data_IF_565291082045
#
_entry.id   IF_565291082045
#
_cell.length_a   1.000
_cell.length_b   1.000
_cell.length_c   1.000
_cell.angle_alpha   90.00
_cell.angle_beta   90.00
_cell.angle_gamma   90.00
#
_symmetry.space_group_name_H-M   'P 1'
#
loop_
_entity.id
_entity.type
_entity.pdbx_description
1 polymer ?
#
# COMPACT_ATOMS: atom_id res chain seq x y z
N UNK A 1 37.08 -16.16 -77.31
CA UNK A 1 37.00 -17.78 -79.29
C UNK A 1 36.84 -19.02 -78.49
N UNK A 2 35.58 -18.75 -78.46
CA UNK A 2 34.65 -19.93 -79.33
C UNK A 2 34.65 -21.38 -79.15
N UNK A 3 34.55 -22.54 -78.98
CA UNK A 3 33.35 -23.01 -79.30
C UNK A 3 33.47 -24.41 -77.93
N UNK A 4 32.13 -25.24 -77.15
CA UNK A 4 31.12 -25.65 -77.77
C UNK A 4 31.29 -27.03 -78.09
N UNK A 5 30.26 -27.82 -77.78
CA UNK A 5 29.87 -29.30 -78.02
C UNK A 5 30.10 -30.33 -77.69
N UNK A 6 30.14 -31.62 -77.52
CA UNK A 6 28.50 -32.28 -77.84
C UNK A 6 28.25 -33.28 -76.69
N UNK A 7 26.70 -33.79 -76.39
CA UNK A 7 26.02 -34.99 -75.89
C UNK A 7 26.51 -36.46 -76.25
N UNK A 8 26.86 -37.63 -75.54
CA UNK A 8 26.00 -38.56 -76.12
C UNK A 8 25.40 -39.57 -74.87
N UNK A 9 24.12 -40.49 -74.94
CA UNK A 9 23.43 -41.00 -74.08
C UNK A 9 23.72 -42.27 -73.97
N UNK A 10 23.55 -42.66 -72.52
CA UNK A 10 23.75 -44.15 -72.54
C UNK A 10 22.78 -44.68 -71.22
N UNK A 11 21.48 -44.97 -71.69
CA UNK A 11 20.01 -46.08 -70.96
C UNK A 11 21.02 -46.66 -69.75
N UNK A 12 20.44 -47.06 -68.45
CA UNK A 12 20.10 -48.18 -67.86
C UNK A 12 19.05 -48.06 -66.84
N UNK A 13 17.74 -48.93 -67.06
CA UNK A 13 16.27 -49.02 -66.34
C UNK A 13 16.97 -50.51 -65.75
N UNK A 14 16.89 -50.08 -63.83
CA UNK A 14 17.41 -50.91 -62.99
C UNK A 14 16.01 -50.65 -62.02
N UNK A 15 15.06 -51.80 -61.89
CA UNK A 15 14.01 -51.75 -60.98
C UNK A 15 13.68 -51.03 -59.73
N UNK A 16 12.29 -50.64 -59.63
CA UNK A 16 11.49 -50.30 -58.34
C UNK A 16 11.04 -51.59 -57.48
N UNK A 17 11.89 -51.52 -56.69
CA UNK A 17 11.39 -52.40 -55.77
C UNK A 17 10.49 -51.60 -54.79
N UNK A 18 9.37 -51.85 -54.49
CA UNK A 18 8.11 -50.84 -53.43
C UNK A 18 8.50 -51.71 -52.84
N UNK A 19 9.35 -51.22 -51.35
CA UNK A 19 9.50 -51.72 -50.12
C UNK A 19 8.51 -50.43 -48.68
N UNK A 20 7.32 -51.07 -49.39
CA UNK A 20 6.23 -50.74 -48.12
C UNK A 20 7.12 -50.53 -46.59
N UNK A 21 7.91 -49.39 -46.60
CA UNK A 21 8.36 -48.74 -45.06
C UNK A 21 6.70 -48.52 -44.26
N UNK A 22 6.63 -49.20 -43.31
CA UNK A 22 5.68 -48.57 -42.37
C UNK A 22 6.18 -47.22 -41.71
N UNK A 23 5.43 -46.17 -42.42
CA UNK A 23 5.54 -45.18 -41.76
C UNK A 23 5.58 -45.11 -39.86
N UNK A 24 5.57 -45.54 -39.05
CA UNK A 24 5.15 -45.64 -37.99
C UNK A 24 5.62 -44.41 -37.78
N UNK A 25 4.59 -43.26 -37.69
CA UNK A 25 4.46 -41.70 -37.39
C UNK A 25 4.46 -42.01 -35.69
N UNK A 26 6.08 -41.39 -35.53
CA UNK A 26 5.72 -40.78 -34.17
C UNK A 26 5.21 -40.06 -33.72
N UNK A 27 4.22 -40.15 -32.57
CA UNK A 27 3.34 -39.15 -31.78
C UNK A 27 4.35 -38.20 -32.21
N UNK A 28 4.26 -37.07 -32.97
CA UNK A 28 4.11 -35.67 -32.24
C UNK A 28 3.38 -35.44 -31.44
N UNK A 29 3.57 -35.14 -29.82
CA UNK A 29 3.23 -34.67 -28.90
C UNK A 29 2.93 -33.30 -29.51
N UNK A 30 2.25 -32.94 -30.11
CA UNK A 30 1.69 -31.67 -30.02
C UNK A 30 1.26 -31.02 -29.10
N UNK A 31 2.68 -30.39 -28.50
CA UNK A 31 2.38 -29.35 -27.37
C UNK A 31 0.67 -28.44 -27.62
N UNK A 32 -0.21 -28.91 -27.01
CA UNK A 32 -1.48 -28.69 -26.58
C UNK A 32 -0.68 -26.83 -26.10
N UNK A 33 -0.67 -25.47 -26.56
CA UNK A 33 -0.75 -24.41 -25.87
C UNK A 33 -2.16 -24.62 -24.74
N UNK A 34 -1.78 -24.16 -23.54
CA UNK A 34 -2.78 -24.19 -22.73
C UNK A 34 -3.94 -23.26 -23.15
N UNK A 35 -5.32 -23.62 -23.20
CA UNK A 35 -6.63 -22.34 -23.22
C UNK A 35 -6.20 -21.34 -22.09
N UNK A 36 -6.55 -20.20 -22.70
CA UNK A 36 -6.69 -18.69 -21.84
C UNK A 36 -7.02 -19.34 -20.50
N UNK A 37 -7.80 -20.07 -20.18
CA UNK A 37 -8.19 -20.44 -18.97
C UNK A 37 -8.05 -20.98 -18.35
N UNK A 38 -6.61 -21.92 -18.80
CA UNK A 38 -5.95 -22.85 -18.04
C UNK A 38 -4.76 -22.30 -17.99
N UNK A 39 -4.20 -21.42 -18.25
CA UNK A 39 -3.26 -20.43 -18.20
C UNK A 39 -3.30 -19.17 -16.36
N UNK A 40 -4.78 -18.47 -17.54
CA UNK A 40 -4.86 -17.71 -15.77
C UNK A 40 -5.42 -18.85 -14.31
N UNK A 41 -5.88 -19.94 -14.58
CA UNK A 41 -5.70 -20.80 -13.32
C UNK A 41 -4.30 -20.90 -12.88
N UNK A 42 -3.25 -21.36 -13.85
CA UNK A 42 -1.82 -21.88 -12.91
C UNK A 42 -1.63 -20.42 -12.47
N UNK A 43 -1.63 -19.69 -13.26
CA UNK A 43 -0.95 -18.45 -12.27
C UNK A 43 -1.61 -18.28 -11.26
N UNK A 44 -3.23 -18.54 -11.29
CA UNK A 44 -3.76 -18.50 -9.67
C UNK A 44 -3.63 -19.17 -8.88
N UNK A 45 -2.76 -20.79 -9.31
CA UNK A 45 -2.45 -21.58 -8.45
C UNK A 45 -1.04 -21.41 -8.19
N UNK A 46 -0.28 -20.48 -8.66
CA UNK A 46 1.20 -20.00 -8.49
C UNK A 46 1.00 -18.75 -7.06
N UNK A 47 0.12 -18.06 -7.36
CA UNK A 47 -0.18 -16.96 -6.77
C UNK A 47 -0.50 -17.75 -5.28
N UNK A 48 -1.77 -18.75 -5.47
CA UNK A 48 -2.17 -18.85 -4.26
C UNK A 48 -0.67 -19.59 -3.12
N UNK A 49 -0.11 -20.49 -3.69
CA UNK A 49 1.28 -20.89 -3.41
C UNK A 49 2.23 -19.95 -2.82
N UNK A 50 2.57 -18.78 -3.29
CA UNK A 50 3.44 -17.91 -3.25
C UNK A 50 3.13 -16.88 -1.79
N UNK A 51 1.93 -16.65 -1.69
CA UNK A 51 0.75 -15.90 -0.67
C UNK A 51 0.21 -16.91 0.58
N UNK A 52 0.18 -17.91 0.44
CA UNK A 52 0.16 -19.20 1.28
C UNK A 52 -1.44 -19.02 1.34
N UNK A 53 -2.32 -18.96 0.16
CA UNK A 53 -3.38 -19.46 0.32
C UNK A 53 -3.92 -20.60 0.29
N UNK A 54 -5.08 -20.87 1.08
CA UNK A 54 -5.85 -22.00 1.19
C UNK A 54 -7.54 -21.79 1.87
N UNK A 55 -7.95 -22.21 0.78
CA UNK A 55 -9.58 -22.08 0.82
C UNK A 55 -10.51 -23.64 1.63
N UNK A 56 -11.33 -23.52 1.81
CA UNK A 56 -11.85 -24.81 2.57
C UNK A 56 -12.24 -25.47 1.70
N UNK A 57 -13.50 -25.24 0.52
CA UNK A 57 -13.97 -26.08 -0.31
C UNK A 57 -13.74 -25.43 -1.90
N UNK A 58 -14.32 -26.28 -2.74
CA UNK A 58 -13.83 -26.30 -4.16
C UNK A 58 -14.90 -24.86 -4.82
N UNK A 59 -15.88 -24.51 -4.21
CA UNK A 59 -16.96 -23.70 -4.21
C UNK A 59 -16.63 -22.21 -4.05
N UNK A 60 -15.50 -22.31 -2.77
CA UNK A 60 -14.60 -20.92 -2.13
C UNK A 60 -13.59 -20.56 -3.08
N UNK A 61 -12.93 -22.04 -3.70
CA UNK A 61 -11.92 -21.63 -4.51
C UNK A 61 -11.81 -21.26 -5.71
N UNK A 62 -13.72 -21.56 -6.37
CA UNK A 62 -13.71 -21.03 -7.99
C UNK A 62 -14.54 -19.97 -7.51
N UNK A 63 -15.08 -19.67 -6.72
CA UNK A 63 -15.55 -17.84 -6.36
C UNK A 63 -13.98 -16.85 -6.17
N UNK A 64 -13.59 -17.62 -5.22
CA UNK A 64 -12.00 -16.50 -5.78
C UNK A 64 -11.09 -16.42 -6.64
N UNK A 65 -11.24 -17.53 -7.74
CA UNK A 65 -10.72 -17.59 -8.78
C UNK A 65 -11.28 -16.61 -9.83
N UNK A 66 -12.79 -16.69 -9.93
CA UNK A 66 -13.50 -15.45 -10.43
C UNK A 66 -13.03 -13.98 -10.46
N UNK A 67 -12.57 -13.64 -8.95
CA UNK A 67 -12.36 -12.75 -8.37
C UNK A 67 -11.35 -12.53 -9.24
N UNK A 68 -10.39 -13.61 -8.79
CA UNK A 68 -8.66 -13.54 -9.22
C UNK A 68 -8.74 -13.05 -10.57
N UNK A 69 -9.17 -13.53 -11.32
CA UNK A 69 -9.58 -13.06 -13.14
C UNK A 69 -9.95 -11.77 -13.24
N UNK A 70 -10.44 -11.59 -12.52
CA UNK A 70 -11.47 -9.76 -12.88
C UNK A 70 -9.87 -9.32 -12.54
N UNK A 71 -9.16 -9.41 -11.53
CA UNK A 71 -8.44 -8.33 -11.11
C UNK A 71 -7.00 -8.86 -11.84
N UNK A 72 -6.61 -9.71 -12.50
CA UNK A 72 -5.90 -9.70 -13.14
C UNK A 72 -5.83 -9.15 -14.47
N UNK A 73 -7.30 -9.26 -14.88
CA UNK A 73 -7.06 -8.76 -16.24
C UNK A 73 -7.11 -6.74 -16.08
N UNK A 74 -8.14 -6.35 -14.77
CA UNK A 74 -8.46 -5.08 -14.06
C UNK A 74 -6.27 -4.54 -14.95
N UNK A 75 -5.89 -5.30 -13.53
CA UNK A 75 -3.87 -5.15 -13.13
C UNK A 75 -3.89 -5.06 -15.06
N UNK A 76 -3.49 -6.09 -15.68
CA UNK A 76 -3.06 -6.00 -17.14
C UNK A 76 -3.28 -4.97 -17.43
N UNK A 77 -4.72 -4.74 -17.72
CA UNK A 77 -5.34 -3.08 -18.46
C UNK A 77 -4.75 -2.01 -17.99
N UNK A 78 -4.54 -1.85 -17.12
CA UNK A 78 -4.33 -0.59 -16.00
C UNK A 78 -2.65 -0.50 -16.96
N UNK A 79 -1.97 -1.66 -16.21
CA UNK A 79 -0.81 -1.66 -16.48
C UNK A 79 -0.06 -1.35 -18.29
N UNK A 80 -0.79 -1.20 -18.93
CA UNK A 80 -0.71 -1.49 -20.19
C UNK A 80 -1.24 0.33 -21.05
N UNK A 81 -1.94 1.18 -19.67
CA UNK A 81 -1.79 2.49 -19.96
C UNK A 81 -0.63 3.10 -19.56
N UNK A 82 0.01 3.02 -19.22
CA UNK A 82 1.23 3.52 -18.76
C UNK A 82 1.53 4.68 -17.86
N UNK A 83 0.59 4.90 -16.90
CA UNK A 83 0.29 6.20 -15.70
C UNK A 83 1.74 6.46 -15.23
N UNK A 84 3.04 5.64 -14.44
CA UNK A 84 3.70 5.82 -14.09
C UNK A 84 4.10 4.97 -13.06
N UNK A 85 2.76 4.25 -12.07
CA UNK A 85 2.68 3.34 -11.33
C UNK A 85 2.18 2.25 -12.20
N UNK A 86 2.92 1.11 -11.60
CA UNK A 86 2.15 -0.34 -11.67
C UNK A 86 1.67 -0.72 -10.37
N UNK A 87 0.12 -1.55 -11.01
CA UNK A 87 -0.49 -2.30 -10.16
C UNK A 87 -0.03 -3.76 -10.35
N UNK A 88 0.58 -4.83 -9.25
CA UNK A 88 0.56 -5.97 -8.90
C UNK A 88 -0.19 -6.84 -8.79
N UNK A 89 -0.54 -8.56 -8.40
CA UNK A 89 -1.25 -9.39 -8.53
C UNK A 89 -0.95 -9.94 -6.60
N UNK A 90 -0.52 -8.43 -5.57
CA UNK A 90 -0.56 -8.86 -4.51
C UNK A 90 -1.57 -9.78 -3.67
N UNK A 91 -1.21 -9.80 -2.26
CA UNK A 91 -2.07 -10.65 -1.53
C UNK A 91 -3.52 -10.43 -1.30
N UNK A 92 -4.04 -8.93 -1.84
CA UNK A 92 -5.54 -8.79 -1.88
C UNK A 92 -6.03 -9.55 -3.69
N UNK A 93 -5.03 -10.12 -4.26
CA UNK A 93 -5.66 -10.46 -6.02
C UNK A 93 -6.98 -11.44 -5.87
N UNK A 94 -7.17 -11.70 -4.65
CA UNK A 94 -8.57 -12.84 -4.69
C UNK A 94 -9.88 -12.01 -4.08
N UNK A 95 -9.73 -10.79 -3.84
CA UNK A 95 -10.22 -9.86 -3.11
C UNK A 95 -11.21 -8.93 -3.92
N UNK A 96 -12.79 -8.88 -3.89
CA UNK A 96 -13.11 -7.79 -4.85
C UNK A 96 -12.87 -6.13 -4.22
N UNK A 97 -12.85 -5.31 -5.09
CA UNK A 97 -13.08 -3.91 -4.67
C UNK A 97 -13.80 -3.59 -3.63
N UNK A 98 -15.02 -4.14 -3.99
CA UNK A 98 -16.20 -3.96 -2.21
C UNK A 98 -15.77 -5.01 -1.13
N UNK A 99 -14.96 -5.69 -1.26
CA UNK A 99 -15.17 -6.73 -0.18
C UNK A 99 -13.32 -5.77 0.31
N UNK A 100 -12.79 -5.73 -0.15
CA UNK A 100 -11.69 -4.86 0.09
C UNK A 100 -11.70 -3.80 0.81
N UNK A 101 -12.66 -2.90 0.16
CA UNK A 101 -13.39 -1.62 1.00
C UNK A 101 -13.85 -1.90 2.21
N UNK A 102 -14.30 -2.53 2.02
CA UNK A 102 -15.69 -3.20 3.71
C UNK A 102 -14.94 -3.80 4.58
N UNK A 103 -13.36 -4.26 4.30
CA UNK A 103 -12.37 -5.01 4.91
C UNK A 103 -11.26 -4.10 5.96
N UNK A 104 -10.74 -3.48 4.60
CA UNK A 104 -9.88 -2.75 4.89
C UNK A 104 -9.89 -1.23 5.35
N UNK A 105 -11.04 -0.48 4.16
CA UNK A 105 -11.03 1.20 5.04
C UNK A 105 -12.15 1.38 5.65
N UNK A 106 -12.34 2.57 6.61
CA UNK A 106 -13.41 3.40 7.13
C UNK A 106 -13.19 4.41 6.64
N UNK A 107 -14.70 5.23 6.44
CA UNK A 107 -14.64 6.50 6.20
C UNK A 107 -13.98 7.52 7.43
N UNK A 108 -13.32 7.82 7.54
CA UNK A 108 -12.56 9.06 8.48
C UNK A 108 -13.03 10.60 8.49
N UNK A 109 -13.37 11.25 9.75
CA UNK A 109 -14.07 12.19 9.69
C UNK A 109 -12.91 13.64 9.18
N UNK A 110 -13.50 14.32 8.34
CA UNK A 110 -12.95 15.78 7.66
C UNK A 110 -13.56 16.81 8.83
N UNK A 111 -12.27 17.26 9.61
CA UNK A 111 -12.77 18.67 10.48
C UNK A 111 -13.71 19.59 9.32
N UNK A 112 -15.03 19.79 9.92
CA UNK A 112 -15.62 21.14 9.39
C UNK A 112 -15.07 22.31 9.38
N UNK A 113 -14.00 22.29 10.85
CA UNK A 113 -13.76 24.15 11.41
C UNK A 113 -12.09 23.80 11.68
N UNK A 114 -11.76 25.09 10.72
CA UNK A 114 -10.04 25.02 10.97
C UNK A 114 -9.82 25.68 12.56
N UNK A 115 -11.19 25.71 13.59
CA UNK A 115 -10.74 25.62 14.59
C UNK A 115 -10.64 24.57 15.80
N UNK A 116 -9.54 24.46 16.00
CA UNK A 116 -8.84 23.58 17.23
C UNK A 116 -7.50 24.88 17.14
N UNK A 117 -7.25 25.83 18.28
CA UNK A 117 -6.29 26.05 19.12
C UNK A 117 -5.14 25.95 18.44
N UNK A 118 -5.09 26.82 17.35
CA UNK A 118 -3.32 27.10 16.73
C UNK A 118 -2.38 27.32 17.75
N UNK A 119 -1.83 26.95 18.40
CA UNK A 119 -0.36 26.90 19.27
C UNK A 119 -0.20 27.01 17.46
N UNK A 120 0.06 28.49 17.30
CA UNK A 120 1.11 28.79 15.89
C UNK A 120 1.15 27.43 15.57
N UNK A 121 1.15 26.77 14.46
CA UNK A 121 1.93 26.67 13.08
C UNK A 121 2.25 27.70 12.79
N UNK A 122 3.47 28.20 13.01
CA UNK A 122 4.06 29.68 12.64
C UNK A 122 4.48 29.06 11.30
N UNK A 123 3.66 29.31 10.46
CA UNK A 123 3.55 29.04 8.73
C UNK A 123 5.31 29.81 9.14
N UNK A 124 6.34 28.64 8.98
CA UNK A 124 7.61 29.42 9.03
C UNK A 124 8.09 30.53 7.62
N UNK A 125 7.51 31.44 7.58
CA UNK A 125 7.61 32.09 6.37
C UNK A 125 8.61 32.04 5.84
N UNK A 126 9.91 31.61 6.03
CA UNK A 126 11.13 30.91 6.18
C UNK A 126 11.11 29.26 5.95
N UNK A 127 9.96 28.68 5.13
CA UNK A 127 10.31 27.06 5.09
C UNK A 127 10.88 26.93 3.77
N UNK A 128 12.36 27.08 4.27
CA UNK A 128 13.29 25.83 3.32
C UNK A 128 13.56 24.84 3.30
N UNK A 129 12.91 23.85 3.08
CA UNK A 129 12.86 22.52 3.28
C UNK A 129 13.89 21.70 2.47
N UNK A 130 14.18 20.81 2.66
CA UNK A 130 15.54 20.35 1.49
C UNK A 130 15.02 19.48 0.65
N UNK A 131 15.77 19.17 -0.53
CA UNK A 131 14.68 18.83 -1.65
C UNK A 131 14.68 17.65 -1.81
N UNK A 132 15.06 16.51 -1.15
CA UNK A 132 14.22 15.33 -0.30
C UNK A 132 14.49 15.28 1.14
N UNK A 133 13.71 14.05 1.75
CA UNK A 133 13.97 13.67 3.16
C UNK A 133 13.20 12.27 3.13
N UNK A 134 14.30 10.91 4.00
CA UNK A 134 13.55 9.97 4.33
C UNK A 134 14.25 9.62 5.59
N UNK A 135 12.70 9.84 6.32
CA UNK A 135 13.01 9.50 7.67
C UNK A 135 13.24 8.34 8.26
N UNK A 136 13.02 7.28 6.96
CA UNK A 136 13.99 5.81 7.08
C UNK A 136 15.35 5.94 7.54
N UNK A 137 15.58 6.59 6.56
CA UNK A 137 17.57 6.38 6.50
C UNK A 137 17.92 7.21 7.79
N UNK A 138 17.28 7.87 8.82
CA UNK A 138 17.56 8.43 9.92
C UNK A 138 17.44 7.61 11.23
N UNK A 139 16.78 6.22 10.98
CA UNK A 139 16.66 5.26 11.70
C UNK A 139 15.43 5.38 12.87
N UNK A 140 14.58 6.45 12.34
CA UNK A 140 13.25 7.06 12.89
C UNK A 140 12.00 6.30 12.61
N UNK A 141 12.11 5.50 11.85
CA UNK A 141 11.01 4.99 11.49
C UNK A 141 10.60 3.17 11.65
N UNK A 142 9.80 2.87 12.35
CA UNK A 142 9.90 1.51 12.88
C UNK A 142 9.46 0.63 11.93
N UNK A 143 9.38 -0.53 11.91
CA UNK A 143 8.73 -1.92 10.78
C UNK A 143 7.72 -1.46 10.55
N UNK A 144 7.63 -1.72 8.85
CA UNK A 144 6.13 -1.87 8.49
C UNK A 144 5.42 -2.76 9.49
N UNK A 145 4.04 -2.56 10.26
CA UNK A 145 3.10 -3.47 10.43
C UNK A 145 1.81 -3.96 9.58
N UNK A 146 1.10 -4.87 10.30
CA UNK A 146 -0.27 -5.42 9.55
C UNK A 146 -1.50 -4.69 10.53
N UNK A 147 -2.18 -3.94 9.95
CA UNK A 147 -3.73 -4.12 10.43
C UNK A 147 -4.47 -5.57 10.26
N UNK A 148 -4.32 -5.95 9.57
CA UNK A 148 -5.43 -7.43 9.60
C UNK A 148 -6.71 -7.18 8.73
N UNK A 149 -7.96 -7.61 9.22
CA UNK A 149 -9.22 -7.01 9.00
C UNK A 149 -9.51 -6.40 10.07
N UNK A 150 -8.91 -5.37 10.66
CA UNK A 150 -9.55 -4.28 11.07
C UNK A 150 -9.26 -2.92 10.61
N UNK A 151 -10.44 -1.92 11.46
CA UNK A 151 -10.39 -0.77 10.61
C UNK A 151 -9.23 0.42 11.66
N UNK A 152 -8.77 -0.51 11.90
CA UNK A 152 -7.70 0.76 12.74
C UNK A 152 -6.40 1.03 12.94
N UNK A 153 -6.53 1.67 10.98
CA UNK A 153 -5.27 2.73 10.13
C UNK A 153 -5.30 4.07 11.40
N UNK A 154 -6.10 4.44 11.66
CA UNK A 154 -6.24 5.45 12.25
C UNK A 154 -5.39 5.66 13.66
N UNK A 155 -5.43 4.37 14.13
CA UNK A 155 -4.02 3.97 15.30
C UNK A 155 -2.57 4.08 14.72
N UNK A 156 -2.81 3.03 13.92
CA UNK A 156 -1.44 2.96 13.22
C UNK A 156 -0.78 3.98 12.67
N UNK A 157 -1.32 4.45 11.83
CA UNK A 157 -1.08 6.37 11.61
C UNK A 157 -0.28 7.03 12.48
N UNK A 158 -1.39 7.17 13.40
CA UNK A 158 -0.93 8.29 14.56
C UNK A 158 0.53 7.49 15.93
N UNK A 159 0.24 6.46 16.35
CA UNK A 159 1.19 5.65 16.81
C UNK A 159 2.48 5.61 16.08
N UNK A 160 2.49 5.65 14.66
CA UNK A 160 3.41 5.53 13.57
C UNK A 160 4.63 7.17 14.05
N UNK A 161 3.89 8.05 14.03
CA UNK A 161 4.08 9.38 14.26
C UNK A 161 4.79 10.09 15.74
N UNK A 162 4.18 9.04 16.97
CA UNK A 162 4.51 9.18 17.70
C UNK A 162 6.03 8.56 17.98
N UNK A 163 6.29 7.32 17.92
CA UNK A 163 7.12 6.53 17.62
C UNK A 163 8.16 6.81 16.97
N UNK A 164 8.07 7.92 15.76
CA UNK A 164 9.00 8.51 15.42
C UNK A 164 9.34 10.18 15.70
N UNK A 165 8.34 10.80 16.46
CA UNK A 165 8.89 12.33 17.15
C UNK A 165 10.00 11.85 18.28
N UNK A 166 9.29 10.52 19.35
CA UNK A 166 10.70 10.00 20.17
C UNK A 166 11.65 9.91 19.84
N UNK A 167 12.07 8.95 18.81
CA UNK A 167 13.30 8.57 17.99
C UNK A 167 14.04 10.22 17.70
N UNK A 168 13.28 11.15 17.01
CA UNK A 168 13.98 12.14 16.75
C UNK A 168 14.20 12.86 18.18
N UNK A 169 13.55 12.87 19.55
CA UNK A 169 13.62 13.47 20.57
C UNK A 169 14.67 13.06 21.70
N UNK A 170 15.02 11.75 21.51
CA UNK A 170 15.33 10.91 22.09
C UNK A 170 17.00 10.13 21.97
N UNK A 171 17.08 10.17 20.33
CA UNK A 171 17.39 8.77 19.57
C UNK A 171 17.03 7.30 20.28
N UNK A 172 15.98 7.00 20.77
CA UNK A 172 14.88 5.91 21.26
C UNK A 172 14.09 5.46 20.00
N UNK A 173 14.35 4.65 19.15
CA UNK A 173 13.15 4.06 18.35
C UNK A 173 12.56 2.62 18.85
N UNK A 174 11.08 3.14 19.59
CA UNK A 174 10.88 2.48 20.42
C UNK A 174 9.51 1.94 19.41
N UNK A 175 8.99 0.62 19.49
CA UNK A 175 7.62 0.17 19.15
C UNK A 175 6.35 0.25 19.88
N UNK A 176 5.72 1.08 19.80
CA UNK A 176 4.68 1.15 20.59
C UNK A 176 3.01 0.51 20.42
N UNK A 177 1.92 0.57 21.04
CA UNK A 177 0.79 -0.63 20.88
C UNK A 177 -0.12 0.10 20.42
N UNK A 178 -0.36 0.15 18.99
CA UNK A 178 -1.76 -0.13 18.50
C UNK A 178 -2.76 -0.33 19.21
N UNK A 179 -2.56 -1.12 19.66
CA UNK A 179 -3.88 -1.76 20.40
C UNK A 179 -3.86 -1.47 21.61
N UNK A 180 -3.48 -0.72 22.49
CA UNK A 180 -3.97 0.00 23.48
C UNK A 180 -4.98 0.80 23.30
N UNK A 181 -4.70 1.85 22.25
CA UNK A 181 -5.18 2.75 21.43
C UNK A 181 -6.50 2.38 20.93
N UNK A 182 -6.83 1.12 20.26
CA UNK A 182 -8.03 0.46 19.80
C UNK A 182 -8.78 0.29 20.85
N UNK A 183 -8.20 -0.42 22.03
CA UNK A 183 -9.31 -1.08 23.35
C UNK A 183 -9.47 0.19 24.46
N UNK A 184 -8.88 1.24 24.28
CA UNK A 184 -8.76 1.74 25.68
C UNK A 184 -9.31 3.19 25.62
N UNK A 185 -8.65 3.77 23.91
CA UNK A 185 -10.02 5.36 23.69
C UNK A 185 -11.31 4.74 23.76
N UNK A 186 -12.51 5.74 24.27
CA UNK A 186 -13.18 5.71 24.63
C UNK A 186 -14.58 6.23 23.48
N UNK A 187 -14.04 7.15 22.99
CA UNK A 187 -14.47 7.99 21.60
C UNK A 187 -14.43 7.41 20.41
N UNK A 188 -13.40 6.76 20.14
CA UNK A 188 -13.32 5.91 18.34
C UNK A 188 -13.90 4.67 18.83
N UNK A 189 -14.17 4.06 17.73
CA UNK A 189 -14.99 2.42 17.28
C UNK A 189 -13.95 1.47 17.32
N UNK A 190 -13.05 1.49 17.46
CA UNK A 190 -11.67 0.33 17.56
C UNK A 190 -11.95 -0.36 16.18
N UNK A 191 -11.94 -1.40 15.57
CA UNK A 191 -11.76 -1.68 14.40
C UNK A 191 -12.77 -1.16 13.22
N UNK A 192 -13.95 -0.92 14.13
CA UNK A 192 -15.12 -0.22 13.10
C UNK A 192 -14.90 1.31 12.44
N UNK A 193 -13.34 1.58 12.89
CA UNK A 193 -12.68 2.96 12.46
C UNK A 193 -12.56 4.01 13.89
N UNK A 194 -12.15 4.64 13.85
CA UNK A 194 -11.55 6.30 14.72
C UNK A 194 -11.23 7.49 14.03
N UNK A 195 -10.40 8.17 14.71
CA UNK A 195 -10.30 9.76 14.52
C UNK A 195 -8.87 9.60 14.50
N UNK A 196 -7.95 10.57 14.30
CA UNK A 196 -6.31 10.79 14.46
C UNK A 196 -6.38 11.65 15.44
N UNK A 197 -7.29 12.68 15.43
CA UNK A 197 -7.21 13.37 16.39
C UNK A 197 -7.15 12.57 17.81
N UNK A 198 -8.27 11.86 18.00
CA UNK A 198 -8.50 11.86 19.04
C UNK A 198 -7.68 11.04 19.60
N UNK A 199 -7.06 9.84 18.92
CA UNK A 199 -5.72 9.00 18.99
C UNK A 199 -5.03 9.91 19.79
N UNK A 200 -4.15 10.68 19.13
CA UNK A 200 -3.42 11.85 20.02
C UNK A 200 -3.68 12.50 21.55
N UNK A 201 -4.89 12.55 21.17
CA UNK A 201 -6.11 13.66 22.87
C UNK A 201 -5.70 12.08 23.92
N UNK A 202 -5.78 11.03 23.82
CA UNK A 202 -5.77 10.04 23.89
C UNK A 202 -4.73 9.48 24.62
N UNK A 203 -3.60 9.81 24.14
CA UNK A 203 -2.45 9.55 24.49
C UNK A 203 -1.57 10.24 25.76
N UNK A 204 -1.82 11.91 25.32
CA UNK A 204 -1.65 12.46 26.23
C UNK A 204 -2.76 12.39 27.52
N UNK A 205 -3.78 11.91 27.24
CA UNK A 205 -5.09 11.86 28.74
C UNK A 205 -4.05 10.59 29.40
N UNK A 206 -3.96 9.91 28.79
CA UNK A 206 -3.90 8.85 29.49
C UNK A 206 -2.42 8.51 29.98
N UNK A 207 -1.88 9.79 29.79
CA UNK A 207 -0.15 10.21 30.05
C UNK A 207 1.12 9.47 29.58
N UNK A 208 0.57 8.99 28.53
CA UNK A 208 1.54 8.12 27.85
C UNK A 208 1.06 6.61 26.99
N UNK A 209 1.51 5.91 26.44
CA UNK A 209 1.31 4.48 25.49
C UNK A 209 2.55 3.71 25.94
N UNK A 210 1.92 2.49 25.97
CA UNK A 210 2.82 1.47 26.11
C UNK A 210 3.36 0.95 24.79
N UNK A 211 4.50 0.05 25.08
CA UNK A 211 5.32 -0.54 23.73
C UNK A 211 4.21 -1.74 23.29
N UNK A 212 4.64 -1.87 22.20
CA UNK A 212 3.74 -3.40 21.50
C UNK A 212 4.41 -4.56 22.10
N UNK A 213 5.21 -4.52 22.80
CA UNK A 213 5.77 -5.83 23.73
C UNK A 213 4.89 -6.01 24.99
N UNK A 214 4.81 -5.08 25.59
CA UNK A 214 3.64 -4.97 26.84
C UNK A 214 2.08 -5.17 26.13
N UNK A 215 1.66 -4.73 25.31
CA UNK A 215 0.17 -4.82 24.97
C UNK A 215 0.30 -4.83 23.16
N UNK A 216 0.58 -6.45 23.05
CA UNK A 216 0.93 -6.93 21.30
C UNK A 216 -0.76 -6.64 20.60
N UNK A 217 -0.86 -6.35 19.72
CA UNK A 217 -1.93 -6.14 18.37
C UNK A 217 -2.81 -7.24 18.35
N UNK A 218 -4.11 -7.62 18.58
CA UNK A 218 -4.67 -8.86 18.11
C UNK A 218 -5.71 -8.38 16.78
N UNK A 219 -6.11 -7.29 16.57
CA UNK A 219 -6.98 -6.79 15.49
C UNK A 219 -8.13 -6.88 15.46
N UNK A 220 -8.60 -6.77 17.08
CA UNK A 220 -9.97 -6.84 17.29
C UNK A 220 -10.05 -6.07 18.56
N UNK A 221 -11.02 -5.07 18.86
CA UNK A 221 -11.36 -4.33 20.08
C UNK A 221 -11.49 -5.14 21.42
N UNK A 222 -10.97 -5.24 22.30
CA UNK A 222 -10.34 -6.20 23.59
C UNK A 222 -11.17 -4.94 24.53
N UNK A 223 -11.10 -5.69 26.02
CA UNK A 223 -11.19 -4.96 27.23
C UNK A 223 -10.25 -4.42 27.24
N UNK A 224 -9.98 -2.96 27.90
CA UNK A 224 -8.90 -1.52 28.08
C UNK A 224 -7.87 -2.81 29.11
N UNK A 225 -6.50 -3.05 28.96
CA UNK A 225 -5.80 -3.13 29.72
C UNK A 225 -5.20 -2.03 30.91
N UNK A 226 -4.82 -1.00 30.11
CA UNK A 226 -4.02 0.18 30.03
C UNK A 226 -4.00 0.15 32.27
N UNK A 227 -5.10 0.06 32.47
CA UNK A 227 -4.52 -0.51 34.35
C UNK A 227 -4.22 -1.31 34.91
N UNK A 228 -3.98 -2.84 34.10
CA UNK A 228 -3.58 -3.73 34.50
C UNK A 228 -1.98 -3.97 34.36
N UNK A 229 -1.56 -3.14 35.25
CA UNK A 229 0.30 -2.88 36.18
C UNK A 229 1.44 -3.59 35.54
N UNK A 230 1.48 -4.07 34.10
CA UNK A 230 2.73 -3.86 33.66
C UNK A 230 2.43 -3.38 32.00
N UNK A 231 2.01 -2.55 31.78
CA UNK A 231 1.84 -1.55 30.52
C UNK A 231 2.44 -0.42 30.75
N UNK A 232 3.84 -0.11 30.81
CA UNK A 232 4.58 1.00 31.32
C UNK A 232 4.34 1.87 30.06
N UNK A 233 3.95 3.32 30.79
CA UNK A 233 3.66 4.48 29.76
C UNK A 233 5.22 4.52 28.89
N UNK A 234 5.77 4.09 28.20
CA UNK A 234 6.91 4.51 27.59
C UNK A 234 7.57 5.59 27.00
N UNK A 235 6.20 6.05 26.42
CA UNK A 235 6.17 7.41 25.18
C UNK A 235 5.03 8.31 26.01
N UNK A 236 5.82 9.86 26.05
CA UNK A 236 4.37 10.73 25.88
C UNK A 236 4.77 11.81 25.42
N UNK A 237 3.45 12.39 25.03
CA UNK A 237 3.33 13.45 23.85
C UNK A 237 2.76 14.65 24.84
N UNK A 238 3.49 15.84 24.35
CA UNK A 238 2.89 17.05 24.93
C UNK A 238 1.58 17.84 24.59
N UNK A 239 1.47 17.55 22.99
CA UNK A 239 0.42 17.95 22.61
C UNK A 239 0.09 17.71 20.94
N UNK A 240 -0.97 17.94 19.99
CA UNK A 240 -0.63 17.46 18.97
C UNK A 240 -0.94 19.21 18.05
N UNK A 241 -0.61 18.97 16.54
CA UNK A 241 -1.11 20.12 15.80
C UNK A 241 -1.48 19.66 14.32
N UNK A 242 -2.63 20.13 13.56
CA UNK A 242 -3.01 20.14 12.60
C UNK A 242 -2.24 20.79 11.75
N UNK A 243 -1.95 20.38 10.63
CA UNK A 243 -0.86 21.13 9.54
C UNK A 243 -2.46 22.01 8.34
N UNK A 244 -1.71 23.09 8.24
CA UNK A 244 -3.12 23.58 7.16
C UNK A 244 -2.64 22.44 6.10
N UNK A 245 -4.46 22.65 5.64
CA UNK A 245 -4.80 22.30 4.02
C UNK A 245 -4.04 22.44 3.07
N UNK A 246 -2.82 22.48 2.73
CA UNK A 246 -1.76 22.83 1.63
C UNK A 246 -0.70 21.79 1.71
N UNK A 247 -0.05 21.92 0.47
CA UNK A 247 0.72 20.88 -0.50
C UNK A 247 2.18 21.83 0.38
N UNK A 248 2.29 23.07 0.38
CA UNK A 248 3.65 23.67 1.21
C UNK A 248 3.59 23.66 2.29
N UNK A 249 2.65 23.46 3.23
CA UNK A 249 2.58 23.44 4.63
C UNK A 249 2.98 22.34 5.18
N UNK A 250 2.12 21.29 4.31
CA UNK A 250 2.29 19.56 4.39
C UNK A 250 4.18 19.14 4.60
N UNK A 251 4.65 19.94 3.54
CA UNK A 251 6.08 19.42 2.97
C UNK A 251 6.70 19.82 4.34
N UNK A 252 6.47 21.60 4.37
CA UNK A 252 7.43 21.81 5.88
C UNK A 252 7.72 21.59 6.85
N UNK A 253 6.15 20.42 7.32
CA UNK A 253 5.78 19.96 8.42
C UNK A 253 6.85 18.21 8.08
N UNK A 254 6.81 17.61 7.29
CA UNK A 254 7.48 16.58 6.90
C UNK A 254 8.37 16.73 6.45
N UNK A 255 9.53 18.32 6.37
CA UNK A 255 10.85 18.21 6.07
C UNK A 255 11.50 18.15 8.09
N UNK A 256 10.61 18.43 9.16
CA UNK A 256 10.92 18.50 10.68
C UNK A 256 10.82 17.12 11.22
N UNK A 257 9.41 16.19 11.01
CA UNK A 257 9.09 14.94 11.32
C UNK A 257 8.05 14.15 10.43
N UNK A 258 7.97 12.65 10.46
CA UNK A 258 7.22 11.54 9.93
C UNK A 258 5.54 12.23 10.70
N UNK A 259 4.80 12.33 9.36
CA UNK A 259 2.89 12.97 9.46
C UNK A 259 2.15 11.83 9.41
N UNK A 260 1.13 12.32 10.28
CA UNK A 260 -0.21 11.41 10.03
C UNK A 260 -1.00 11.77 9.46
N UNK A 261 -1.32 11.19 7.90
CA UNK A 261 -2.27 12.02 6.95
C UNK A 261 -3.57 10.92 6.75
N UNK A 262 -4.73 11.45 6.68
CA UNK A 262 -5.66 10.47 5.72
C UNK A 262 -5.75 10.70 4.28
N UNK A 263 -6.16 9.58 3.74
CA UNK A 263 -6.31 9.82 2.27
C UNK A 263 -7.40 9.02 1.50
N UNK A 264 -8.01 9.27 0.58
CA UNK A 264 -8.79 7.65 0.12
C UNK A 264 -7.82 7.07 -0.84
N UNK A 265 -8.11 5.69 -0.20
CA UNK A 265 -7.35 4.47 -0.58
C UNK A 265 -8.20 3.49 -1.05
N UNK A 266 -9.15 3.75 -1.81
CA UNK A 266 -10.08 2.72 -2.74
C UNK A 266 -9.53 2.11 -3.64
N UNK A 267 -8.75 2.84 -4.36
CA UNK A 267 -7.83 2.82 -5.25
C UNK A 267 -6.18 2.28 -5.36
N UNK A 268 -5.94 2.04 -4.27
CA UNK A 268 -4.51 1.45 -3.61
C UNK A 268 -4.48 -0.03 -3.55
N UNK A 269 -5.45 -0.89 -3.79
CA UNK A 269 -5.77 -2.37 -3.41
C UNK A 269 -4.34 -3.02 -3.98
N UNK A 270 -3.99 -2.98 -5.40
CA UNK A 270 -3.38 -3.50 -6.45
C UNK A 270 -2.31 -2.72 -6.54
N UNK A 271 -1.64 -1.24 -5.32
CA UNK A 271 -0.28 -1.28 -5.82
C UNK A 271 0.39 -1.98 -5.74
N UNK A 272 1.78 -1.32 -6.64
CA UNK A 272 2.93 -1.99 -6.42
C UNK A 272 4.15 -1.17 -6.17
N UNK A 273 4.30 -0.60 -7.53
CA UNK A 273 5.42 0.43 -7.33
C UNK A 273 4.96 1.67 -8.09
N UNK A 274 5.87 2.24 -8.52
CA UNK A 274 5.98 4.05 -8.94
C UNK A 274 5.28 5.00 -8.35
N UNK A 275 5.12 6.30 -8.62
CA UNK A 275 4.55 7.27 -8.50
C UNK A 275 2.86 7.34 -8.72
N UNK A 276 2.29 6.85 -7.65
CA UNK A 276 0.99 7.00 -7.51
C UNK A 276 -0.04 8.27 -7.56
N UNK A 277 -0.62 8.44 -8.93
CA UNK A 277 -1.13 9.74 -9.44
C UNK A 277 -2.81 10.18 -9.65
N UNK A 278 -3.66 9.11 -8.87
CA UNK A 278 -4.91 8.80 -8.59
C UNK A 278 -5.30 8.33 -10.19
N UNK A 279 -4.79 8.93 -10.98
CA UNK A 279 -5.53 8.73 -12.63
C UNK A 279 -6.66 9.39 -12.89
N UNK A 280 -7.79 8.90 -13.22
CA UNK A 280 -9.15 9.13 -13.33
C UNK A 280 -9.75 8.12 -12.15
N UNK A 281 -9.17 7.81 -11.29
CA UNK A 281 -10.11 7.38 -9.94
C UNK A 281 -9.78 8.21 -8.97
N UNK A 282 -9.61 9.03 -8.91
CA UNK A 282 -9.56 9.74 -7.79
C UNK A 282 -9.76 11.33 -8.33
N UNK A 283 -11.24 11.60 -7.64
CA UNK A 283 -11.71 13.18 -7.88
C UNK A 283 -10.91 14.28 -7.19
N UNK A 284 -10.50 14.98 -8.17
CA UNK A 284 -9.76 16.19 -8.16
C UNK A 284 -9.81 16.97 -6.88
N UNK A 285 -11.58 17.28 -6.65
CA UNK A 285 -11.81 18.48 -5.52
C UNK A 285 -12.65 17.21 -4.34
N UNK A 286 -12.44 16.03 -4.41
CA UNK A 286 -12.78 15.79 -3.63
C UNK A 286 -11.80 15.53 -2.37
N UNK A 287 -13.02 15.95 -0.81
CA UNK A 287 -12.37 15.81 0.35
C UNK A 287 -12.47 13.94 1.07
N UNK A 288 -13.30 13.61 0.20
CA UNK A 288 -13.40 11.75 0.61
C UNK A 288 -12.37 11.13 1.29
N UNK A 289 -11.86 10.61 2.27
CA UNK A 289 -10.84 9.89 3.17
C UNK A 289 -11.31 8.43 4.03
N UNK A 290 -10.70 7.66 3.54
CA UNK A 290 -10.89 6.46 4.47
C UNK A 290 -10.20 5.67 5.03
N UNK A 291 -8.49 6.24 5.27
CA UNK A 291 -7.40 5.32 5.59
C UNK A 291 -6.60 6.90 5.95
N UNK A 292 -6.19 5.74 6.92
CA UNK A 292 -4.89 6.75 7.80
C UNK A 292 -3.64 6.09 7.47
N UNK A 293 -2.56 6.74 7.22
CA UNK A 293 -1.35 6.26 6.77
C UNK A 293 -0.06 7.94 7.37
N UNK A 294 1.24 6.87 7.41
CA UNK A 294 1.74 8.03 7.73
C UNK A 294 3.27 8.56 6.57
N UNK A 295 2.90 9.66 6.62
CA UNK A 295 3.93 10.19 5.42
C UNK A 295 5.92 10.41 6.38
N UNK A 296 6.46 9.82 5.67
CA UNK A 296 7.55 9.56 6.13
C UNK A 296 8.84 9.86 5.09
N UNK A 297 8.64 11.38 4.07
CA UNK A 297 9.59 11.73 3.87
C UNK A 297 8.53 12.24 2.27
N UNK A 298 9.79 12.26 1.65
CA UNK A 298 9.47 13.31 0.33
C UNK A 298 10.48 13.25 -0.85
N UNK A 299 10.54 13.51 -2.06
CA UNK A 299 11.76 13.82 -3.48
C UNK A 299 10.87 13.97 -4.56
N UNK A 300 11.89 14.01 -5.50
CA UNK A 300 11.50 13.96 -7.07
C UNK A 300 12.05 13.03 -7.48
N UNK A 301 11.39 12.44 -8.97
CA UNK A 301 11.71 11.57 -9.88
C UNK A 301 11.15 11.91 -11.36
N UNK A 302 12.00 12.15 -12.32
CA UNK A 302 11.60 12.79 -13.54
C UNK A 302 10.29 13.44 -13.60
N UNK A 303 11.11 14.86 -13.00
CA UNK A 303 9.88 16.42 -12.92
C UNK A 303 8.40 15.64 -12.14
N UNK A 304 8.48 14.39 -11.51
CA UNK A 304 7.66 14.37 -10.28
C UNK A 304 8.04 14.45 -8.94
N UNK A 305 7.24 15.63 -8.25
CA UNK A 305 7.48 15.21 -6.66
C UNK A 305 6.60 14.03 -6.19
N UNK A 306 6.76 13.18 -4.65
CA UNK A 306 6.10 12.44 -4.43
C UNK A 306 6.33 12.42 -2.80
N UNK A 307 5.54 12.35 -2.52
CA UNK A 307 5.65 11.75 -0.90
C UNK A 307 5.86 10.27 -0.41
N UNK A 308 6.78 9.91 0.45
CA UNK A 308 6.86 8.38 0.66
C UNK A 308 5.93 8.39 1.88
N UNK A 309 4.95 7.11 1.44
CA UNK A 309 3.76 6.98 2.97
C UNK A 309 4.43 5.36 3.19
N UNK A 310 4.31 5.16 4.51
CA UNK A 310 4.14 3.67 5.62
C UNK A 310 2.57 3.78 5.28
N UNK A 311 2.46 2.48 5.01
CA UNK A 311 1.08 1.68 4.93
C UNK A 311 1.07 0.80 5.98
N UNK A 312 -0.14 0.42 6.68
CA UNK A 312 -0.43 -0.53 7.60
C UNK A 312 -0.72 -1.73 7.21
N UNK A 313 -0.91 -2.33 5.82
CA UNK A 313 -1.10 -3.27 5.70
C UNK A 313 0.27 -4.49 4.93
N UNK A 314 0.92 -4.56 5.90
CA UNK A 314 1.69 -5.23 5.89
C UNK A 314 2.80 -5.69 4.88
N UNK A 315 4.49 -5.59 5.16
CA UNK A 315 5.64 -5.56 4.12
C UNK A 315 5.48 -6.82 2.60
N UNK A 316 4.15 -7.19 2.52
CA UNK A 316 3.99 -7.69 1.12
C UNK A 316 3.01 -6.73 0.49
N UNK A 317 2.74 -5.90 0.98
CA UNK A 317 2.45 -4.96 -0.45
C UNK A 317 3.00 -3.77 -0.55
N UNK A 318 2.64 -3.18 -1.76
CA UNK A 318 3.12 -2.25 -2.66
C UNK A 318 4.67 -2.30 -2.03
N UNK A 319 5.40 -1.07 -2.09
CA UNK A 319 7.05 -1.28 -2.55
C UNK A 319 7.60 -1.29 -1.01
N UNK A 320 7.68 -3.03 -0.32
CA UNK A 320 7.66 -3.01 1.42
C UNK A 320 6.97 -2.42 2.35
N UNK A 321 5.74 -2.69 2.05
CA UNK A 321 4.43 -2.25 3.05
C UNK A 321 4.67 -0.25 2.67
N UNK A 322 5.56 0.27 1.94
CA UNK A 322 5.06 1.64 1.53
C UNK A 322 4.61 1.95 0.01
N UNK A 323 4.26 3.28 -0.45
CA UNK A 323 3.65 3.88 -1.57
C UNK A 323 4.38 5.20 -1.77
N UNK A 324 4.67 5.32 -3.16
CA UNK A 324 4.89 6.44 -3.39
C UNK A 324 3.58 7.69 -3.97
N UNK A 325 3.32 8.78 -3.71
CA UNK A 325 1.96 9.50 -3.97
C UNK A 325 2.41 10.92 -4.94
N UNK A 326 1.95 11.02 -5.93
CA UNK A 326 2.32 12.44 -6.42
C UNK A 326 1.89 13.29 -5.55
N UNK A 327 2.58 14.53 -5.38
CA UNK A 327 2.60 15.86 -4.77
C UNK A 327 2.46 16.89 -5.49
N UNK A 328 2.25 18.68 -4.53
CA UNK A 328 2.70 19.76 -5.77
C UNK A 328 2.02 19.55 -7.27
N UNK A 329 1.21 19.13 -6.94
CA UNK A 329 -0.21 19.21 -8.26
C UNK A 329 -0.97 20.22 -7.64
N UNK A 330 -2.04 20.75 -8.94
CA UNK A 330 -3.04 21.35 -9.06
C UNK A 330 -4.28 20.83 -8.25
N UNK A 331 -4.44 19.90 -7.78
CA UNK A 331 -4.75 19.52 -7.38
C UNK A 331 -5.56 20.29 -5.73
N UNK A 332 -6.69 20.90 -4.98
CA UNK A 332 -6.83 21.90 -4.16
C UNK A 332 -6.62 20.83 -2.57
N UNK A 333 -6.83 19.57 -2.43
CA UNK A 333 -7.00 18.88 -1.76
C UNK A 333 -5.81 17.25 -1.98
N UNK A 334 -4.54 17.79 -2.78
CA UNK A 334 -3.66 16.42 -3.20
C UNK A 334 -4.45 15.59 -3.65
N UNK A 335 -3.19 14.40 -4.41
CA UNK A 335 -3.99 13.37 -5.00
C UNK A 335 -4.43 12.32 -4.36
N UNK A 336 -6.08 12.02 -3.75
CA UNK A 336 -6.82 11.34 -3.66
C UNK A 336 -6.69 11.64 -2.14
N UNK A 337 -7.26 13.35 -2.17
CA UNK A 337 -7.45 14.07 -0.72
C UNK A 337 -6.42 13.76 0.56
N UNK A 338 -4.77 13.40 -0.30
CA UNK A 338 -4.13 13.41 1.00
C UNK A 338 -3.50 14.47 1.91
N UNK A 339 -4.33 15.85 0.63
CA UNK A 339 -3.79 16.97 1.76
C UNK A 339 -5.08 17.68 3.15
N UNK A 340 -6.24 16.67 2.82
CA UNK A 340 -6.97 17.42 3.61
C UNK A 340 -7.17 16.86 5.28
N UNK A 341 -6.62 16.05 5.82
CA UNK A 341 -6.56 15.74 7.09
C UNK A 341 -4.70 15.47 7.28
N UNK A 342 -4.43 16.30 7.90
CA UNK A 342 -2.84 15.64 8.46
C UNK A 342 -2.63 16.36 10.06
N UNK A 343 -1.77 15.46 10.81
CA UNK A 343 -1.89 15.97 12.31
C UNK A 343 -0.06 15.11 12.33
N UNK A 344 0.72 16.20 13.13
CA UNK A 344 1.62 15.62 13.88
C UNK A 344 1.43 15.87 15.70
N UNK A 345 2.18 15.23 16.48
CA UNK A 345 2.41 15.18 17.89
C UNK A 345 3.68 15.96 18.00
N UNK A 346 3.92 16.57 19.44
CA UNK A 346 4.83 17.37 19.63
C UNK A 346 4.91 16.97 21.45
N UNK A 347 6.56 16.19 21.37
CA UNK A 347 6.84 16.06 22.91
C UNK A 347 7.74 17.21 23.37
#
# INVERSE_FOLDING_TARGET
MIFYISRLFLNFLIWCFIITCPSSGFPTKESVLPSKGEQEFGIFQHWMKEHGKNYPNSETTESRYQIFRKNLKYTRETNAKRYGYRLGLNKFADMSPAEFKRVFLRQLPVPTTNHSTMRSFVQQNDCAPPASVDWREKGVVTQVKYQKRCGSCWAFGTIGAIESINAIRTGELVSLSEQEVVDCDPVSHGCSGGYIKRAFEWVIENGGISEEAGYPYVARKDICKANMKNGGRVVKINSYVRVPQSDEALLCATAQQPITVALDATYLQFYQDGIFNGGNNCEKHSTYVNHAVLIVGYGSKNEKDYWIVKNSWGGNWGMNGYFLIERNTSWPNGVCAINTVAYFPTI
#
